data_IF_167560645431
#
_entry.id   IF_167560645431
#
_cell.length_a   1.000
_cell.length_b   1.000
_cell.length_c   1.000
_cell.angle_alpha   90.00
_cell.angle_beta   90.00
_cell.angle_gamma   90.00
#
_symmetry.space_group_name_H-M   'P 1'
#
loop_
_entity.id
_entity.type
_entity.pdbx_description
1 polymer ?
#
# COMPACT_ATOMS: atom_id res chain seq x y z
N UNK A 1 41.39 68.59 -2.31
CA UNK A 1 41.71 68.20 -3.56
C UNK A 1 42.12 66.67 -3.37
N UNK A 2 41.38 65.98 -4.18
CA UNK A 2 40.15 66.14 -5.14
C UNK A 2 39.20 64.40 -4.94
N UNK A 3 37.74 64.95 -4.42
CA UNK A 3 37.05 64.89 -5.54
C UNK A 3 36.88 64.44 -6.78
N UNK A 4 36.61 63.36 -6.82
CA UNK A 4 35.01 62.36 -7.80
C UNK A 4 35.45 61.54 -8.82
N UNK A 5 34.32 60.60 -9.21
CA UNK A 5 32.95 60.60 -9.62
C UNK A 5 32.70 59.12 -9.63
N UNK A 6 31.76 58.35 -8.72
CA UNK A 6 30.72 57.40 -9.44
C UNK A 6 30.60 56.93 -10.75
N UNK A 7 30.01 55.79 -10.23
CA UNK A 7 28.77 55.20 -11.18
C UNK A 7 27.96 54.12 -10.81
N UNK A 8 26.93 54.56 -9.94
CA UNK A 8 25.59 53.97 -10.13
C UNK A 8 24.98 52.73 -10.82
N UNK A 9 24.65 51.66 -10.37
CA UNK A 9 23.76 50.65 -10.82
C UNK A 9 22.80 50.51 -9.88
N UNK A 10 21.09 51.02 -9.83
CA UNK A 10 20.00 50.66 -9.13
C UNK A 10 19.74 49.52 -9.40
N UNK A 11 19.45 48.58 -8.60
CA UNK A 11 18.67 47.20 -9.09
C UNK A 11 17.38 47.08 -7.60
N UNK A 12 16.47 47.99 -7.75
CA UNK A 12 15.18 47.34 -6.62
C UNK A 12 15.03 46.06 -6.19
N UNK A 13 15.20 45.97 -5.27
CA UNK A 13 13.76 44.64 -5.19
C UNK A 13 13.38 44.79 -3.82
N UNK A 14 11.97 44.64 -4.20
CA UNK A 14 10.85 44.80 -3.36
C UNK A 14 10.94 43.89 -2.24
N UNK A 15 11.12 44.00 -0.80
CA UNK A 15 10.87 42.75 0.32
C UNK A 15 9.37 42.63 0.06
N UNK A 16 9.29 41.27 -0.24
CA UNK A 16 7.70 40.94 -0.41
C UNK A 16 7.71 39.55 0.90
N UNK A 17 7.36 40.12 1.82
CA UNK A 17 6.77 39.11 3.59
C UNK A 17 6.50 38.02 2.74
N UNK A 18 6.33 36.84 2.17
CA UNK A 18 5.96 35.83 2.19
C UNK A 18 6.58 35.28 3.61
N UNK A 19 5.33 34.95 4.74
CA UNK A 19 5.72 34.11 5.84
C UNK A 19 6.05 32.68 4.86
N UNK A 20 6.73 32.21 5.56
CA UNK A 20 7.59 30.76 5.07
C UNK A 20 6.77 30.20 6.15
N UNK A 21 5.44 29.70 6.21
CA UNK A 21 4.91 28.68 7.02
C UNK A 21 6.42 27.03 7.34
N UNK A 22 6.72 27.55 8.66
CA UNK A 22 7.54 25.89 8.82
C UNK A 22 7.52 25.07 8.25
N UNK A 23 7.89 24.24 7.32
CA UNK A 23 7.98 22.98 7.02
C UNK A 23 7.99 21.96 8.44
N UNK A 24 6.95 21.63 8.13
CA UNK A 24 6.70 20.30 9.11
C UNK A 24 7.37 19.46 8.89
N UNK A 25 8.36 18.98 9.86
CA UNK A 25 9.42 17.72 9.96
C UNK A 25 8.98 16.86 9.09
N UNK A 26 9.25 16.14 8.25
CA UNK A 26 9.05 14.91 7.74
C UNK A 26 9.51 13.99 8.41
N UNK A 27 8.69 13.21 9.60
CA UNK A 27 9.29 12.48 10.34
C UNK A 27 9.63 10.93 9.92
N UNK A 28 10.35 10.88 9.93
CA UNK A 28 11.68 9.24 9.45
C UNK A 28 10.34 8.51 8.88
N UNK A 29 10.83 8.98 7.30
CA UNK A 29 10.23 7.88 6.62
C UNK A 29 10.25 5.87 6.66
N UNK A 30 9.34 5.54 7.41
CA UNK A 30 9.76 4.13 7.20
C UNK A 30 9.68 3.85 5.68
N UNK A 31 10.39 3.90 4.94
CA UNK A 31 10.89 3.47 3.70
C UNK A 31 10.90 2.15 3.22
N UNK A 32 9.54 1.83 3.28
CA UNK A 32 9.64 0.36 2.73
C UNK A 32 9.91 0.29 1.22
N UNK A 33 11.55 -0.38 1.06
CA UNK A 33 12.25 -0.35 0.00
C UNK A 33 11.19 -2.08 -0.43
N UNK A 34 10.76 -2.41 -1.34
CA UNK A 34 10.28 -3.07 -2.54
C UNK A 34 11.43 -4.23 -2.84
N UNK A 35 11.65 -5.06 -1.52
CA UNK A 35 12.61 -6.17 -1.14
C UNK A 35 12.31 -7.37 -1.81
N UNK A 36 13.45 -8.43 -2.06
CA UNK A 36 13.69 -9.46 -2.89
C UNK A 36 12.92 -10.61 -2.33
N UNK A 37 11.40 -10.77 -1.44
CA UNK A 37 11.40 -11.58 -0.83
C UNK A 37 9.80 -12.67 -1.34
N UNK A 38 9.52 -11.66 -1.84
CA UNK A 38 7.83 -12.40 -2.23
C UNK A 38 7.44 -12.12 -3.53
N UNK A 39 7.25 -12.84 -4.47
CA UNK A 39 7.04 -12.97 -5.67
C UNK A 39 5.06 -13.35 -6.11
N UNK A 40 4.77 -11.97 -6.61
CA UNK A 40 3.19 -12.05 -6.86
C UNK A 40 3.52 -12.95 -8.16
N UNK A 41 1.91 -13.90 -8.18
CA UNK A 41 2.87 -14.55 -10.15
C UNK A 41 0.60 -14.76 -10.07
N UNK A 42 0.45 -15.43 -11.29
CA UNK A 42 -0.45 -15.40 -12.29
C UNK A 42 -1.34 -16.47 -11.13
N UNK A 43 -0.58 -17.36 -10.73
CA UNK A 43 -1.48 -18.03 -9.46
C UNK A 43 -2.39 -17.27 -8.05
N UNK A 44 -1.71 -15.80 -7.80
CA UNK A 44 -2.12 -14.89 -6.90
C UNK A 44 -3.45 -14.16 -7.65
N UNK A 45 -3.36 -14.01 -9.53
CA UNK A 45 -4.11 -13.74 -10.21
C UNK A 45 -5.39 -14.35 -9.76
N UNK A 46 -5.51 -15.84 -10.23
CA UNK A 46 -6.24 -16.54 -10.04
C UNK A 46 -7.25 -16.60 -8.51
N UNK A 47 -6.47 -16.76 -7.93
CA UNK A 47 -6.85 -16.44 -6.10
C UNK A 47 -7.91 -14.94 -6.24
N UNK A 48 -7.51 -13.85 -6.62
CA UNK A 48 -8.16 -12.25 -6.96
C UNK A 48 -9.17 -12.38 -7.78
N UNK A 49 -9.40 -13.16 -9.11
CA UNK A 49 -10.32 -13.50 -9.89
C UNK A 49 -11.43 -14.08 -8.94
N UNK A 50 -11.47 -15.50 -8.01
CA UNK A 50 -12.22 -15.75 -7.25
C UNK A 50 -12.58 -15.32 -6.42
N UNK A 51 -11.69 -14.34 -5.85
CA UNK A 51 -12.75 -13.62 -4.77
C UNK A 51 -13.29 -12.66 -4.95
N UNK A 52 -13.10 -11.99 -6.53
CA UNK A 52 -13.52 -11.13 -6.88
C UNK A 52 -15.21 -11.96 -7.69
N UNK A 53 -15.26 -12.75 -7.92
CA UNK A 53 -16.36 -13.25 -8.40
C UNK A 53 -17.05 -13.64 -7.32
N UNK A 54 -17.05 -14.16 -6.16
CA UNK A 54 -17.79 -14.07 -4.93
C UNK A 54 -18.12 -12.84 -4.16
N UNK A 55 -17.26 -11.94 -4.47
CA UNK A 55 -17.49 -10.83 -4.29
C UNK A 55 -18.92 -10.23 -5.21
N UNK A 56 -19.03 -10.37 -6.32
CA UNK A 56 -19.92 -10.05 -7.32
C UNK A 56 -21.03 -10.91 -6.90
N UNK A 57 -20.62 -12.11 -6.83
CA UNK A 57 -22.26 -12.93 -5.94
C UNK A 57 -22.97 -12.41 -4.29
N UNK A 58 -22.01 -11.50 -4.11
CA UNK A 58 -22.43 -11.26 -3.01
C UNK A 58 -23.46 -10.01 -2.66
N UNK A 59 -22.75 -8.89 -4.17
CA UNK A 59 -23.44 -7.81 -3.98
C UNK A 59 -24.75 -7.93 -4.69
N UNK A 60 -24.88 -9.27 -5.45
CA UNK A 60 -26.08 -9.56 -6.13
C UNK A 60 -27.15 -9.97 -4.97
N UNK A 61 -26.96 -10.69 -4.43
CA UNK A 61 -27.39 -11.46 -3.64
C UNK A 61 -28.06 -9.90 -2.18
N UNK A 62 -26.97 -9.13 -1.68
CA UNK A 62 -27.61 -7.75 -0.99
C UNK A 62 -27.93 -6.73 -1.86
N UNK A 63 -27.92 -6.59 -3.07
CA UNK A 63 -29.06 -5.76 -3.84
C UNK A 63 -30.05 -5.96 -3.68
N UNK A 64 -30.50 -7.24 -3.53
CA UNK A 64 -31.74 -8.23 -3.69
C UNK A 64 -32.28 -8.48 -2.81
N UNK A 65 -31.96 -8.27 -1.68
CA UNK A 65 -32.45 -8.08 -0.10
C UNK A 65 -32.23 -10.04 -0.03
N UNK A 66 -31.66 -10.56 -0.48
CA UNK A 66 -31.56 -12.33 -0.46
C UNK A 66 -30.10 -12.63 0.34
N UNK A 67 -29.11 -11.42 0.56
CA UNK A 67 -28.39 -11.89 1.08
C UNK A 67 -28.87 -12.68 3.15
N UNK A 68 -28.82 -14.36 2.77
CA UNK A 68 -28.54 -14.63 4.11
C UNK A 68 -27.55 -15.43 4.29
N UNK A 69 -26.40 -14.72 5.38
CA UNK A 69 -25.41 -15.60 5.42
C UNK A 69 -25.22 -16.78 6.32
N UNK A 70 -26.33 -16.77 6.67
CA UNK A 70 -26.79 -18.52 7.14
C UNK A 70 -27.13 -19.93 6.31
N UNK A 71 -27.81 -19.37 5.24
CA UNK A 71 -27.38 -20.18 4.25
C UNK A 71 -26.31 -20.20 3.10
N UNK A 72 -25.47 -19.80 3.19
CA UNK A 72 -24.53 -20.30 1.99
C UNK A 72 -23.55 -21.60 2.39
N UNK A 73 -23.12 -21.94 1.78
CA UNK A 73 -21.72 -23.18 1.74
C UNK A 73 -20.99 -23.13 2.31
N UNK A 74 -20.17 -23.62 2.87
CA UNK A 74 -18.78 -23.61 3.31
C UNK A 74 -17.81 -22.39 2.84
N UNK A 75 -18.07 -22.75 1.63
CA UNK A 75 -17.50 -21.82 1.08
C UNK A 75 -17.82 -20.71 0.80
N UNK A 76 -18.87 -19.89 0.83
CA UNK A 76 -19.58 -19.13 0.49
C UNK A 76 -19.23 -18.40 2.20
N UNK A 77 -19.32 -18.89 3.51
CA UNK A 77 -19.37 -18.84 4.35
C UNK A 77 -17.48 -18.09 4.50
N UNK A 78 -16.63 -18.79 4.20
CA UNK A 78 -15.33 -18.35 3.94
C UNK A 78 -15.12 -17.56 2.74
N UNK A 79 -15.32 -17.05 2.09
CA UNK A 79 -15.16 -16.13 1.17
C UNK A 79 -16.07 -14.98 1.73
N UNK A 80 -17.32 -15.10 2.19
CA UNK A 80 -17.41 -13.53 3.19
C UNK A 80 -17.05 -13.00 4.12
N UNK A 81 -16.26 -14.16 4.90
CA UNK A 81 -15.63 -13.74 5.94
C UNK A 81 -14.34 -13.24 5.76
N UNK A 82 -13.67 -13.37 4.70
CA UNK A 82 -12.01 -13.39 3.63
C UNK A 82 -12.49 -12.05 2.99
N UNK A 83 -13.36 -11.56 2.66
CA UNK A 83 -13.78 -10.37 2.12
C UNK A 83 -13.95 -9.28 2.63
N UNK A 84 -14.89 -9.47 3.99
CA UNK A 84 -15.49 -8.42 5.15
C UNK A 84 -14.16 -8.26 5.94
N UNK A 85 -12.86 -8.82 5.87
CA UNK A 85 -12.06 -8.67 6.99
C UNK A 85 -10.61 -8.36 5.97
N UNK A 86 -10.86 -8.76 5.05
CA UNK A 86 -9.40 -8.59 4.19
C UNK A 86 -9.36 -6.99 3.83
N UNK A 87 -8.47 -6.28 4.67
CA UNK A 87 -8.07 -4.68 4.39
C UNK A 87 -7.31 -4.39 3.41
N UNK A 88 -5.92 -5.30 3.07
CA UNK A 88 -4.86 -5.37 2.26
C UNK A 88 -5.20 -4.90 0.47
N UNK A 89 -6.28 -5.96 0.32
CA UNK A 89 -6.50 -6.10 -1.33
C UNK A 89 -8.00 -5.99 -1.54
N UNK A 90 -8.74 -5.75 -0.85
CA UNK A 90 -10.16 -5.50 -1.30
C UNK A 90 -10.60 -4.13 -1.67
N UNK A 91 -10.18 -2.89 -1.66
CA UNK A 91 -10.70 -1.77 -1.82
C UNK A 91 -10.48 -1.68 -3.30
N UNK A 92 -9.85 -2.21 -4.17
CA UNK A 92 -9.83 -2.00 -5.63
C UNK A 92 -10.45 -3.80 -6.17
N UNK A 93 -10.96 -4.33 -5.81
CA UNK A 93 -11.89 -5.47 -5.92
C UNK A 93 -12.59 -5.22 -6.98
N UNK A 94 -13.35 -4.25 -7.09
CA UNK A 94 -14.50 -3.83 -7.71
C UNK A 94 -14.33 -3.34 -8.89
N UNK A 95 -13.05 -2.63 -9.27
CA UNK A 95 -12.37 -1.67 -9.92
C UNK A 95 -12.82 -2.18 -11.46
N UNK A 96 -13.14 -1.38 -12.96
CA UNK A 96 -13.38 -1.70 -13.47
C UNK A 96 -11.69 -2.09 -14.22
N UNK A 97 -11.35 -3.36 -15.03
CA UNK A 97 -10.65 -3.46 -15.80
C UNK A 97 -9.59 -4.18 -14.50
N UNK A 98 -9.21 -3.98 -13.13
CA UNK A 98 -8.58 -5.13 -12.58
C UNK A 98 -8.27 -6.21 -12.94
N UNK A 99 -9.01 -6.72 -13.49
CA UNK A 99 -8.72 -8.11 -14.05
C UNK A 99 -7.49 -8.37 -14.75
N UNK A 100 -7.09 -7.18 -15.42
CA UNK A 100 -6.00 -7.10 -16.45
C UNK A 100 -4.93 -6.53 -16.13
N UNK A 101 -4.99 -5.99 -14.85
CA UNK A 101 -3.91 -4.92 -14.23
C UNK A 101 -2.67 -5.61 -14.11
N UNK A 102 -1.32 -5.16 -14.27
CA UNK A 102 -0.24 -5.77 -13.63
C UNK A 102 -0.35 -6.48 -11.76
N UNK A 103 0.26 -7.06 -11.78
CA UNK A 103 0.26 -8.37 -10.34
C UNK A 103 0.97 -7.16 -9.52
N UNK A 104 0.65 -6.52 -8.31
CA UNK A 104 1.22 -5.73 -7.18
C UNK A 104 1.41 -6.68 -6.07
N UNK A 105 2.67 -6.79 -5.30
CA UNK A 105 2.89 -6.99 -4.40
C UNK A 105 1.69 -5.62 -3.13
N UNK A 106 0.98 -5.98 -1.98
CA UNK A 106 0.52 -4.81 -1.58
C UNK A 106 0.69 -5.15 -0.29
N UNK A 107 0.62 -3.94 0.62
CA UNK A 107 1.22 -4.34 2.21
C UNK A 107 0.61 -2.68 2.56
N UNK A 108 -0.07 -2.93 3.93
CA UNK A 108 -0.91 -1.98 4.61
C UNK A 108 0.43 -1.54 5.40
N UNK A 109 0.52 -0.14 6.07
CA UNK A 109 0.90 0.46 6.29
C UNK A 109 1.24 0.22 8.00
N UNK A 110 0.72 -0.63 8.86
CA UNK A 110 0.47 -0.91 10.23
C UNK A 110 2.05 -1.58 10.89
N UNK A 111 3.11 -0.96 9.92
CA UNK A 111 4.82 -1.37 10.45
C UNK A 111 4.90 -2.68 10.58
N UNK A 112 5.95 -3.26 11.65
CA UNK A 112 6.55 -4.65 11.07
C UNK A 112 5.45 -5.85 11.43
N UNK A 113 4.48 -5.45 11.77
CA UNK A 113 3.06 -6.36 11.54
C UNK A 113 2.20 -6.43 10.52
N UNK A 114 2.41 -5.40 9.36
CA UNK A 114 1.84 -5.64 8.44
C UNK A 114 1.82 -7.03 7.51
N UNK A 115 0.77 -7.45 7.13
CA UNK A 115 0.91 -8.45 6.31
C UNK A 115 0.91 -8.05 5.31
N UNK A 116 1.86 -8.69 4.06
CA UNK A 116 2.36 -8.46 2.76
C UNK A 116 0.69 -10.21 2.11
N UNK A 117 0.58 -9.06 1.07
CA UNK A 117 -0.55 -9.88 0.37
C UNK A 117 -0.17 -9.77 -1.53
N UNK A 118 -0.92 -10.41 -2.51
CA UNK A 118 -0.80 -9.52 -3.70
C UNK A 118 -2.69 -9.87 -4.13
N UNK A 119 -2.44 -7.90 -4.91
CA UNK A 119 -3.55 -7.86 -5.79
C UNK A 119 -3.02 -7.51 -7.08
N UNK A 120 -3.96 -7.32 -7.99
CA UNK A 120 -4.10 -6.16 -9.47
C UNK A 120 -3.72 -5.16 -9.04
N UNK A 121 -2.79 -3.86 -9.51
CA UNK A 121 -2.71 -2.67 -9.30
C UNK A 121 -2.52 -1.69 -10.44
N UNK A 122 -2.84 -0.59 -10.69
CA UNK A 122 -3.11 0.14 -12.19
C UNK A 122 -1.34 1.13 -11.88
N UNK A 123 -0.31 0.65 -12.16
CA UNK A 123 0.53 1.55 -12.00
C UNK A 123 0.94 2.78 -12.83
N UNK A 124 0.77 3.58 -12.64
CA UNK A 124 0.81 4.95 -13.59
C UNK A 124 2.59 4.93 -14.60
N UNK A 125 2.58 4.67 -15.71
CA UNK A 125 4.16 4.41 -16.72
C UNK A 125 4.81 3.27 -16.39
N UNK A 126 5.84 3.87 -15.64
CA UNK A 126 7.33 2.59 -15.43
C UNK A 126 7.64 3.04 -13.72
N UNK A 127 6.42 3.70 -12.66
CA UNK A 127 6.77 3.77 -11.35
C UNK A 127 6.79 2.20 -11.38
N UNK A 128 8.19 1.35 -10.01
CA UNK A 128 7.60 0.33 -9.69
C UNK A 128 7.24 0.77 -8.36
N UNK A 129 7.03 1.53 -7.34
CA UNK A 129 6.71 1.90 -6.66
C UNK A 129 5.54 2.68 -6.71
N UNK A 130 3.81 2.92 -6.05
CA UNK A 130 3.04 3.71 -5.44
C UNK A 130 2.41 3.66 -3.80
N UNK A 131 1.84 4.23 -3.56
CA UNK A 131 0.81 4.55 -2.38
C UNK A 131 -0.13 5.20 -2.86
N UNK A 132 -1.02 4.67 -1.70
CA UNK A 132 -2.61 5.04 -1.81
C UNK A 132 -2.81 5.77 0.20
N UNK A 133 -3.05 6.84 -0.03
CA UNK A 133 -3.50 7.85 0.80
C UNK A 133 -4.34 6.76 2.15
N UNK A 134 -4.36 7.39 3.04
CA UNK A 134 -5.04 6.42 4.23
C UNK A 134 -6.44 6.74 3.93
N UNK A 135 -7.13 7.96 3.80
CA UNK A 135 -8.33 7.91 3.71
C UNK A 135 -9.09 7.88 2.44
N UNK A 136 -8.13 7.47 1.03
CA UNK A 136 -8.34 7.34 -0.38
C UNK A 136 -8.58 5.93 0.01
N UNK A 137 -7.67 5.33 1.27
CA UNK A 137 -7.65 3.60 0.73
C UNK A 137 -9.10 3.07 1.87
N UNK A 138 -8.84 3.59 2.89
CA UNK A 138 -9.97 3.77 3.75
C UNK A 138 -11.66 3.85 2.84
N UNK A 139 -12.31 4.48 2.62
CA UNK A 139 -12.80 4.79 1.56
C UNK A 139 -13.20 4.00 0.49
N UNK A 140 -12.14 3.31 0.04
CA UNK A 140 -12.08 2.39 -0.74
C UNK A 140 -12.83 0.91 -0.28
N UNK A 141 -12.04 0.46 1.03
CA UNK A 141 -12.19 -0.64 1.49
C UNK A 141 -13.44 -0.81 1.73
N UNK A 142 -14.30 0.83 3.08
CA UNK A 142 -15.62 0.85 3.31
C UNK A 142 -16.51 0.72 2.22
N UNK A 143 -16.48 1.47 0.92
CA UNK A 143 -17.46 1.13 0.21
C UNK A 143 -17.39 -0.21 -0.47
N UNK A 144 -16.22 -1.15 -0.33
CA UNK A 144 -16.12 -2.36 -0.80
C UNK A 144 -17.24 -3.11 0.07
N UNK A 145 -17.11 -2.73 1.07
CA UNK A 145 -17.74 -3.77 2.76
C UNK A 145 -19.02 -3.51 2.51
N UNK A 146 -19.59 -2.34 2.54
CA UNK A 146 -21.05 -2.24 2.09
C UNK A 146 -21.49 -2.31 1.15
N UNK A 147 -21.08 -2.90 -0.01
CA UNK A 147 -21.90 -2.55 -1.34
C UNK A 147 -21.73 -4.36 -1.03
N UNK A 148 -20.87 -5.84 -0.27
CA UNK A 148 -21.03 -6.93 -0.33
C UNK A 148 -21.89 -7.30 0.69
N UNK A 149 -22.16 -6.21 1.60
CA UNK A 149 -23.72 -6.21 2.84
C UNK A 149 -22.48 -6.63 3.97
N UNK A 150 -21.31 -6.73 4.11
CA UNK A 150 -20.72 -6.82 5.74
C UNK A 150 -21.58 -6.44 6.81
N UNK A 151 -21.18 -6.30 8.19
CA UNK A 151 -21.52 -6.30 9.32
C UNK A 151 -21.02 -5.05 9.69
N UNK A 152 -22.04 -3.84 10.81
CA UNK A 152 -21.64 -2.89 10.91
C UNK A 152 -19.77 -2.37 11.32
N UNK A 153 -20.16 -3.88 12.32
CA UNK A 153 -18.67 -3.46 12.97
C UNK A 153 -17.75 -3.73 11.81
N UNK A 154 -16.99 -4.61 10.99
CA UNK A 154 -16.67 -5.16 10.35
C UNK A 154 -16.45 -3.56 9.11
N UNK A 155 -17.39 -2.78 8.81
CA UNK A 155 -17.39 -1.58 7.67
C UNK A 155 -16.89 -0.39 9.22
N UNK A 156 -16.86 -0.13 10.34
CA UNK A 156 -16.80 0.40 11.10
C UNK A 156 -15.08 0.50 11.13
N UNK A 157 -14.50 -0.80 11.73
CA UNK A 157 -13.46 -1.22 11.43
C UNK A 157 -12.15 -0.63 10.34
N UNK A 158 -13.04 -0.26 9.57
CA UNK A 158 -12.04 0.60 8.46
C UNK A 158 -11.16 1.65 9.21
N UNK A 159 -11.56 1.93 10.11
CA UNK A 159 -11.08 3.59 10.77
C UNK A 159 -9.67 3.29 11.33
N UNK A 160 -9.38 2.27 11.29
CA UNK A 160 -8.10 1.51 11.92
C UNK A 160 -6.53 0.86 10.84
N UNK A 161 -7.67 0.77 9.72
CA UNK A 161 -6.44 0.84 8.64
C UNK A 161 -5.52 1.85 8.37
N UNK A 162 -4.51 1.37 8.34
CA UNK A 162 -3.11 2.75 7.84
C UNK A 162 -3.28 3.00 6.06
N UNK A 163 -2.55 3.02 5.42
CA UNK A 163 -2.02 3.85 4.21
C UNK A 163 -2.22 2.30 3.17
N UNK A 164 -1.84 2.15 2.34
CA UNK A 164 -1.08 0.84 1.50
C UNK A 164 -0.21 1.01 0.51
N UNK A 165 0.47 0.19 0.14
CA UNK A 165 1.57 0.40 -0.78
C UNK A 165 1.99 -0.70 -1.42
N UNK A 166 1.89 -0.38 -2.38
CA UNK A 166 1.96 -1.02 -3.67
C UNK A 166 3.81 -1.27 -4.44
N UNK A 167 3.97 -2.42 -5.14
CA UNK A 167 5.24 -2.53 -5.42
C UNK A 167 4.76 -3.20 -6.88
N UNK A 168 5.76 -3.30 -7.83
CA UNK A 168 5.25 -4.19 -8.75
C UNK A 168 6.09 -5.39 -8.95
N UNK A 169 6.93 -5.16 -7.99
CA UNK A 169 8.21 -6.46 -8.35
C UNK A 169 8.02 -7.84 -7.07
N UNK A 170 8.12 -6.68 -5.76
CA UNK A 170 8.02 -7.21 -4.47
C UNK A 170 7.90 -6.86 -2.94
N UNK A 171 7.06 -7.42 -2.36
CA UNK A 171 7.19 -6.43 -0.90
C UNK A 171 8.09 -7.18 0.52
N UNK A 172 8.25 -6.16 0.68
CA UNK A 172 9.57 -6.42 1.99
C UNK A 172 8.46 -5.74 3.59
N UNK A 173 8.59 -6.42 4.12
CA UNK A 173 8.72 -5.70 5.90
C UNK A 173 10.03 -5.19 5.94
N UNK A 174 10.13 -3.84 6.29
CA UNK A 174 11.49 -3.62 6.81
C UNK A 174 11.56 -4.10 8.37
N UNK A 175 11.75 -5.32 8.65
CA UNK A 175 12.39 -5.68 10.38
C UNK A 175 13.84 -6.66 10.17
N UNK A 176 14.71 -5.87 9.75
CA UNK A 176 15.97 -6.01 10.38
C UNK A 176 16.76 -7.43 10.28
N UNK A 177 16.30 -7.78 8.84
CA UNK A 177 16.28 -9.40 9.05
C UNK A 177 17.51 -10.04 8.15
N UNK A 178 17.92 -9.10 7.25
CA UNK A 178 18.88 -9.92 6.35
C UNK A 178 20.30 -9.37 6.77
N UNK A 179 20.21 -8.03 7.77
CA UNK A 179 21.77 -7.60 8.10
C UNK A 179 22.21 -8.64 9.17
N UNK A 180 21.55 -9.24 10.23
CA UNK A 180 22.24 -10.20 11.20
C UNK A 180 22.89 -11.13 10.17
N UNK A 181 22.65 -11.62 8.29
CA UNK A 181 22.95 -13.13 8.33
C UNK A 181 24.29 -12.44 7.11
N UNK A 182 23.87 -11.08 6.39
CA UNK A 182 25.28 -10.59 6.18
C UNK A 182 26.50 -10.49 6.93
N UNK A 183 26.00 -10.19 8.62
CA UNK A 183 27.33 -9.67 9.41
C UNK A 183 27.63 -11.04 9.69
N UNK A 184 26.67 -12.03 9.87
CA UNK A 184 27.27 -13.58 9.99
C UNK A 184 28.56 -13.73 9.17
N UNK A 185 27.90 -13.87 7.56
CA UNK A 185 28.54 -14.07 6.35
C UNK A 185 30.24 -13.79 6.39
N UNK A 186 30.09 -11.73 6.91
CA UNK A 186 31.18 -11.27 6.61
C UNK A 186 32.11 -11.90 7.87
N UNK A 187 31.61 -12.46 8.73
CA UNK A 187 32.54 -12.74 10.10
C UNK A 187 33.42 -14.08 9.67
N UNK A 188 32.51 -15.12 9.06
CA UNK A 188 33.27 -16.52 8.69
C UNK A 188 34.29 -16.65 7.55
N UNK A 189 33.69 -15.48 6.91
CA UNK A 189 34.82 -15.31 5.22
C UNK A 189 36.01 -14.36 6.05
N UNK A 190 35.42 -13.44 6.94
CA UNK A 190 36.88 -12.83 7.72
C UNK A 190 37.45 -13.53 8.41
N UNK A 191 36.89 -14.77 9.46
CA UNK A 191 37.70 -15.62 10.23
C UNK A 191 39.07 -16.82 9.09
N UNK A 192 37.82 -16.73 8.13
CA UNK A 192 38.37 -17.96 7.29
C UNK A 192 39.46 -17.14 6.49
N UNK A 193 39.98 -16.05 6.46
CA UNK A 193 40.69 -15.16 5.51
C UNK A 193 42.22 -14.88 6.40
N UNK A 194 42.01 -14.57 7.70
CA UNK A 194 42.75 -14.13 8.94
C UNK A 194 43.53 -15.58 9.32
N UNK A 195 43.11 -16.96 8.72
CA UNK A 195 43.21 -18.39 9.30
C UNK A 195 44.01 -18.77 8.02
N UNK A 196 44.73 -18.22 6.77
CA UNK A 196 45.58 -18.56 5.82
C UNK A 196 46.50 -17.87 5.71
#
# INVERSE_FOLDING_TARGET
MHLLLAILIVASTTVSSTETVPAKPVSDEVRIQCSQSVFCSEYNRTTFLTHRMWARHFIKQYKFGQLNIGNFSVDGHKYYDILCTDATTTGFMLEEGAEKWPMACVRNGAGASANSSCAPYPFEGESVYEFCEVDEWRSAVENFRLQIGCSKEQVEGVKNIDENYFCRERCNGLGLGDVPYIIMFASVVGALILSL
#
